data_IF_603121545153
#
_entry.id   IF_603121545153
#
_cell.length_a   1.000
_cell.length_b   1.000
_cell.length_c   1.000
_cell.angle_alpha   90.00
_cell.angle_beta   90.00
_cell.angle_gamma   90.00
#
_symmetry.space_group_name_H-M   'P 1'
#
loop_
_entity.id
_entity.type
_entity.pdbx_description
1 polymer ?
#
# COMPACT_ATOMS: atom_id res chain seq x y z
N UNK A 1 0.25 -59.57 58.69
CA UNK A 1 1.59 -59.89 59.16
C UNK A 1 2.59 -60.15 58.27
N UNK A 2 3.80 -59.49 58.57
CA UNK A 2 5.20 -59.24 58.21
C UNK A 2 5.35 -60.52 56.45
N UNK A 3 5.81 -60.03 55.53
CA UNK A 3 6.98 -60.84 54.92
C UNK A 3 6.73 -61.15 53.37
N UNK A 4 7.51 -61.33 52.49
CA UNK A 4 9.12 -61.10 52.40
C UNK A 4 9.00 -61.09 50.58
N UNK A 5 10.06 -60.66 50.05
CA UNK A 5 10.66 -60.98 48.93
C UNK A 5 11.43 -62.01 48.67
N UNK A 6 11.62 -62.35 47.84
CA UNK A 6 12.44 -61.85 46.57
C UNK A 6 12.24 -61.91 45.19
N UNK A 7 13.14 -61.23 44.57
CA UNK A 7 13.58 -61.03 42.96
C UNK A 7 13.79 -61.67 41.96
N UNK A 8 13.28 -61.65 40.64
CA UNK A 8 13.93 -62.46 39.98
C UNK A 8 13.44 -61.19 38.76
N UNK A 9 14.68 -61.22 37.68
CA UNK A 9 15.17 -60.01 37.23
C UNK A 9 14.56 -60.16 35.87
N UNK A 10 13.76 -59.65 35.21
CA UNK A 10 13.41 -59.74 33.78
C UNK A 10 13.86 -58.41 32.99
N UNK A 11 14.53 -58.95 31.92
CA UNK A 11 14.91 -57.43 31.30
C UNK A 11 13.70 -57.34 29.78
N UNK A 12 13.04 -55.76 29.70
CA UNK A 12 12.38 -56.06 28.68
C UNK A 12 13.00 -54.80 27.91
N UNK A 13 13.62 -54.25 27.32
CA UNK A 13 13.89 -53.02 26.38
C UNK A 13 12.85 -52.03 25.98
N UNK A 14 12.58 -51.38 26.85
CA UNK A 14 11.69 -49.85 26.52
C UNK A 14 12.61 -48.68 25.17
N UNK A 15 12.15 -48.89 24.18
CA UNK A 15 12.58 -48.21 22.90
C UNK A 15 11.92 -46.92 22.96
N UNK A 16 12.57 -45.72 24.01
CA UNK A 16 12.76 -44.35 23.89
C UNK A 16 13.87 -43.54 22.83
N UNK A 17 13.23 -42.62 21.86
CA UNK A 17 14.26 -41.78 21.27
C UNK A 17 15.55 -41.43 21.78
N UNK A 18 16.31 -41.12 21.39
CA UNK A 18 17.65 -40.27 22.12
C UNK A 18 16.86 -39.07 21.87
N UNK A 19 17.32 -38.21 23.12
CA UNK A 19 17.31 -36.82 23.38
C UNK A 19 19.12 -36.78 22.62
N UNK A 20 18.70 -36.03 21.31
CA UNK A 20 20.42 -35.43 20.95
C UNK A 20 20.65 -34.25 21.27
N UNK A 21 21.63 -33.79 22.05
CA UNK A 21 22.01 -32.21 22.71
C UNK A 21 22.83 -32.09 21.37
N UNK A 22 22.62 -31.66 20.20
CA UNK A 22 23.60 -30.73 19.00
C UNK A 22 24.12 -29.62 19.59
N UNK A 23 25.65 -30.51 20.53
CA UNK A 23 26.53 -29.05 20.31
C UNK A 23 27.08 -29.09 19.12
N UNK A 24 27.00 -27.53 19.20
CA UNK A 24 27.60 -26.69 17.91
C UNK A 24 28.58 -26.65 18.22
N UNK A 25 29.55 -27.04 17.02
CA UNK A 25 30.87 -26.74 16.20
C UNK A 25 31.10 -25.56 15.30
N UNK A 26 30.42 -24.42 15.65
CA UNK A 26 31.05 -23.71 14.42
C UNK A 26 31.94 -22.47 15.33
N UNK A 27 33.08 -22.49 14.94
CA UNK A 27 34.37 -21.14 15.44
C UNK A 27 33.55 -19.96 14.69
N UNK A 28 33.26 -19.04 16.07
CA UNK A 28 33.21 -17.98 15.54
C UNK A 28 34.06 -17.27 14.98
N UNK A 29 34.93 -17.57 13.71
CA UNK A 29 35.34 -16.55 13.15
C UNK A 29 34.78 -15.29 13.07
N UNK A 30 35.73 -14.06 13.71
CA UNK A 30 34.94 -12.80 13.54
C UNK A 30 35.79 -12.34 12.30
N UNK A 31 35.15 -12.65 11.23
CA UNK A 31 35.35 -12.37 9.78
C UNK A 31 35.10 -10.85 9.73
N UNK A 32 35.54 -9.74 9.88
CA UNK A 32 35.36 -8.10 9.37
C UNK A 32 33.87 -8.27 8.39
N UNK A 33 32.91 -7.72 9.31
CA UNK A 33 31.76 -7.43 8.38
C UNK A 33 32.33 -6.05 7.40
N UNK A 34 32.42 -6.15 6.17
CA UNK A 34 32.57 -5.12 5.27
C UNK A 34 31.60 -4.15 5.43
N UNK A 35 32.38 -2.90 5.43
CA UNK A 35 32.10 -1.46 5.96
C UNK A 35 31.12 -1.32 4.67
N UNK A 36 29.97 -0.85 4.98
CA UNK A 36 28.82 -0.30 4.38
C UNK A 36 29.36 0.05 2.63
N UNK A 37 30.62 1.17 2.45
CA UNK A 37 30.80 0.91 1.28
C UNK A 37 31.62 -0.04 0.41
N UNK A 38 31.03 -1.20 0.86
CA UNK A 38 32.11 -2.26 0.24
C UNK A 38 30.91 -2.92 -0.69
N UNK A 39 29.57 -2.57 -0.98
CA UNK A 39 28.35 -3.22 -1.20
C UNK A 39 28.55 -2.32 -3.15
N UNK A 40 29.04 -2.28 -4.13
CA UNK A 40 28.99 -1.55 -4.88
C UNK A 40 27.35 -0.72 -5.37
N UNK A 41 27.05 0.01 -5.27
CA UNK A 41 25.58 0.89 -6.42
C UNK A 41 25.32 -0.06 -7.23
N UNK A 42 24.04 -0.79 -7.00
CA UNK A 42 23.45 -1.53 -7.80
C UNK A 42 22.30 -0.29 -8.08
N UNK A 43 22.55 0.04 -9.47
CA UNK A 43 21.69 0.95 -9.74
C UNK A 43 20.39 0.45 -10.54
N UNK A 44 19.97 -1.20 -10.63
CA UNK A 44 19.18 -1.46 -11.08
C UNK A 44 18.24 -2.08 -10.51
N UNK A 45 17.73 -1.64 -9.24
CA UNK A 45 16.80 -1.86 -8.89
C UNK A 45 15.51 -1.67 -9.72
N UNK A 46 15.49 -1.04 -10.90
CA UNK A 46 14.57 -0.01 -11.58
C UNK A 46 14.37 -0.87 -13.06
N UNK A 47 15.37 -1.65 -12.63
CA UNK A 47 15.60 -2.45 -14.17
C UNK A 47 14.48 -3.62 -14.21
N UNK A 48 14.37 -3.95 -15.85
CA UNK A 48 13.54 -5.55 -16.15
C UNK A 48 13.67 -6.19 -15.96
N UNK A 49 12.73 -7.12 -15.09
CA UNK A 49 12.90 -7.96 -14.31
C UNK A 49 11.54 -9.28 -14.84
N UNK A 50 12.99 -10.33 -15.38
CA UNK A 50 11.95 -11.52 -16.04
C UNK A 50 11.81 -12.62 -14.78
N UNK A 51 12.03 -12.20 -13.52
CA UNK A 51 11.47 -12.72 -12.03
C UNK A 51 10.11 -12.60 -11.84
N UNK A 52 9.66 -11.27 -12.27
CA UNK A 52 8.06 -11.06 -11.81
C UNK A 52 7.10 -11.22 -12.96
N UNK A 53 6.55 -11.85 -13.12
CA UNK A 53 5.48 -12.55 -13.11
C UNK A 53 3.94 -12.39 -13.18
N UNK A 54 3.89 -10.67 -13.78
CA UNK A 54 2.62 -10.42 -13.43
C UNK A 54 1.79 -10.75 -14.35
N UNK A 55 0.40 -11.43 -13.92
CA UNK A 55 -0.43 -12.16 -14.77
C UNK A 55 -1.92 -11.67 -14.81
N UNK A 56 -2.48 -11.93 -15.64
CA UNK A 56 -4.31 -11.84 -15.91
C UNK A 56 -4.42 -12.76 -15.03
N UNK A 57 -5.96 -12.95 -13.92
CA UNK A 57 -6.16 -14.45 -13.07
C UNK A 57 -8.08 -14.12 -14.02
N UNK A 58 -8.66 -13.29 -15.21
CA UNK A 58 -9.72 -12.97 -15.61
C UNK A 58 -10.73 -12.80 -14.91
N UNK A 59 -10.35 -11.70 -13.67
CA UNK A 59 -11.18 -10.82 -13.37
C UNK A 59 -11.31 -9.51 -13.88
N UNK A 60 -12.14 -8.83 -13.36
CA UNK A 60 -12.78 -7.43 -14.32
C UNK A 60 -11.81 -6.99 -13.42
N UNK A 61 -11.68 -5.09 -14.43
CA UNK A 61 -11.07 -4.33 -14.20
C UNK A 61 -11.92 -2.80 -14.00
N UNK A 62 -11.57 -1.79 -13.47
CA UNK A 62 -12.52 -1.08 -13.36
C UNK A 62 -12.34 0.39 -15.01
N UNK A 63 -12.98 -0.50 -16.04
CA UNK A 63 -12.99 -0.15 -17.37
C UNK A 63 -14.00 0.97 -17.31
N UNK A 64 -15.16 0.92 -16.79
CA UNK A 64 -16.00 2.24 -16.69
C UNK A 64 -15.71 3.34 -16.21
N UNK A 65 -15.91 4.49 -16.40
CA UNK A 65 -16.12 6.18 -15.45
C UNK A 65 -16.48 5.74 -13.71
N UNK A 66 -14.99 5.92 -13.41
CA UNK A 66 -15.00 5.54 -11.24
C UNK A 66 -15.62 6.80 -10.86
N UNK A 67 -16.63 6.60 -10.31
CA UNK A 67 -17.35 7.26 -9.11
C UNK A 67 -16.71 7.23 -8.31
N UNK A 68 -15.98 8.11 -7.36
CA UNK A 68 -15.05 7.75 -5.95
C UNK A 68 -16.45 8.49 -5.21
N UNK A 69 -16.41 7.69 -3.65
CA UNK A 69 -17.08 8.22 -3.05
C UNK A 69 -16.29 7.68 -1.17
N UNK A 70 -15.81 9.43 -0.49
CA UNK A 70 -14.90 9.87 0.31
C UNK A 70 -15.67 9.28 1.36
N UNK A 71 -15.04 8.52 2.43
CA UNK A 71 -15.66 8.53 3.81
C UNK A 71 -15.02 8.93 5.02
N UNK A 72 -15.11 10.23 5.33
CA UNK A 72 -14.03 10.83 6.56
C UNK A 72 -14.39 10.53 7.70
N UNK A 73 -13.40 9.26 8.09
CA UNK A 73 -14.10 8.61 9.76
C UNK A 73 -12.52 9.48 10.63
N UNK A 74 -13.56 9.94 11.68
CA UNK A 74 -12.91 11.10 12.83
C UNK A 74 -12.87 12.21 12.30
N UNK A 75 -12.02 13.22 12.86
CA UNK A 75 -12.16 14.50 12.61
C UNK A 75 -10.80 15.29 11.94
N UNK A 76 -11.41 15.75 10.44
CA UNK A 76 -10.48 16.01 9.69
C UNK A 76 -10.35 17.28 9.20
N UNK A 77 -9.06 18.15 9.60
CA UNK A 77 -9.37 19.57 8.73
C UNK A 77 -9.51 19.45 7.06
N UNK A 78 -9.88 21.05 6.76
CA UNK A 78 -10.35 21.34 5.60
C UNK A 78 -9.30 21.14 4.64
N UNK A 79 -7.74 21.45 5.37
CA UNK A 79 -6.34 21.36 4.25
C UNK A 79 -6.23 20.31 4.41
N UNK A 80 -6.37 19.14 5.35
CA UNK A 80 -5.91 17.76 4.88
C UNK A 80 -7.12 17.06 4.20
N UNK A 81 -8.37 17.37 4.00
CA UNK A 81 -9.37 16.84 2.68
C UNK A 81 -8.93 17.59 1.45
N UNK A 82 -8.66 18.49 1.36
CA UNK A 82 -8.44 19.27 0.41
C UNK A 82 -7.13 19.30 -0.49
N UNK A 83 -6.24 18.85 0.12
CA UNK A 83 -4.93 17.90 -0.26
C UNK A 83 -5.40 16.69 -1.05
N UNK A 84 -6.21 15.62 -0.25
CA UNK A 84 -7.04 14.35 -1.17
C UNK A 84 -7.45 14.45 -1.85
N UNK A 85 -8.34 15.47 -2.31
CA UNK A 85 -9.47 15.98 -2.98
C UNK A 85 -8.73 16.28 -4.34
N UNK A 86 -7.81 17.10 -3.85
CA UNK A 86 -7.19 17.71 -5.24
C UNK A 86 -6.17 16.16 -5.93
N UNK A 87 -5.86 15.63 -4.88
CA UNK A 87 -5.09 14.16 -5.36
C UNK A 87 -5.80 13.44 -6.51
N UNK A 88 -6.88 12.87 -6.09
CA UNK A 88 -7.73 12.40 -6.59
C UNK A 88 -8.51 12.98 -7.89
N UNK A 89 -8.57 14.10 -7.79
CA UNK A 89 -9.16 14.64 -8.86
C UNK A 89 -8.06 15.22 -10.15
N UNK A 90 -6.95 15.52 -9.58
CA UNK A 90 -5.59 15.15 -10.74
C UNK A 90 -5.34 14.01 -11.55
N UNK A 91 -5.96 13.23 -11.42
CA UNK A 91 -5.60 11.79 -12.02
C UNK A 91 -6.39 11.79 -13.34
N UNK A 92 -7.58 12.60 -13.52
CA UNK A 92 -8.59 12.51 -14.77
C UNK A 92 -8.16 14.20 -15.06
N UNK A 93 -7.10 14.80 -14.88
CA UNK A 93 -6.55 16.24 -15.56
C UNK A 93 -5.98 16.44 -15.94
N UNK A 94 -5.80 16.26 -17.55
CA UNK A 94 -4.86 16.42 -18.40
C UNK A 94 -3.90 17.55 -18.40
N UNK A 95 -4.77 18.75 -17.72
CA UNK A 95 -3.72 20.34 -17.67
C UNK A 95 -2.83 20.33 -16.86
N UNK A 96 -2.73 19.68 -15.71
CA UNK A 96 -1.54 19.75 -15.23
C UNK A 96 0.15 19.73 -15.69
N UNK A 97 0.82 20.32 -15.12
CA UNK A 97 2.29 20.08 -15.82
C UNK A 97 2.69 18.98 -15.82
N UNK A 98 3.44 18.34 -17.00
CA UNK A 98 4.02 17.32 -16.67
C UNK A 98 5.66 17.60 -15.77
N UNK A 99 6.30 16.02 -15.40
CA UNK A 99 5.29 15.31 -14.86
C UNK A 99 4.40 15.37 -13.88
N UNK A 100 2.91 14.85 -14.34
CA UNK A 100 1.77 14.62 -13.97
C UNK A 100 1.24 13.62 -12.90
N UNK A 101 0.25 13.54 -12.29
CA UNK A 101 -0.66 12.84 -11.83
C UNK A 101 -1.16 11.55 -12.58
N UNK A 102 -2.15 12.72 -13.84
CA UNK A 102 -2.45 12.25 -14.81
C UNK A 102 -1.54 11.39 -16.00
N UNK A 103 -0.61 11.45 -16.24
CA UNK A 103 0.60 10.52 -16.45
C UNK A 103 1.19 9.58 -15.86
N UNK A 104 1.40 10.11 -14.70
CA UNK A 104 1.13 8.35 -13.85
C UNK A 104 0.30 7.70 -13.95
N UNK A 105 -1.05 7.68 -13.60
CA UNK A 105 -1.98 7.22 -13.92
C UNK A 105 -2.32 6.17 -15.42
N UNK A 106 -1.44 6.60 -16.52
CA UNK A 106 -1.39 6.10 -17.45
C UNK A 106 -0.75 5.15 -17.79
N UNK A 107 0.23 4.87 -16.71
CA UNK A 107 0.68 3.19 -16.29
C UNK A 107 -0.58 2.60 -15.84
N UNK A 108 -1.38 2.77 -15.18
CA UNK A 108 -2.26 2.04 -14.02
C UNK A 108 -3.32 1.89 -15.40
N UNK A 109 -3.53 2.30 -16.42
CA UNK A 109 -4.36 2.51 -17.56
C UNK A 109 -3.84 1.41 -18.76
N UNK A 110 -2.67 0.88 -18.49
CA UNK A 110 -2.62 -0.34 -19.50
C UNK A 110 -3.03 -1.46 -19.15
N UNK A 111 -3.62 -1.35 -18.13
CA UNK A 111 -4.10 -2.92 -17.71
C UNK A 111 -5.27 -2.66 -18.39
N UNK A 112 -5.69 -4.34 -18.38
CA UNK A 112 -7.17 -4.09 -19.63
C UNK A 112 -7.63 -5.92 -18.88
N UNK A 113 -8.95 -6.14 -18.73
CA UNK A 113 -9.94 -7.44 -18.48
C UNK A 113 -9.89 -8.14 -20.03
N UNK A 114 -10.43 -8.97 -19.69
CA UNK A 114 -10.81 -10.35 -20.99
C UNK A 114 -11.51 -9.72 -22.15
N UNK A 115 -12.34 -8.44 -22.11
CA UNK A 115 -13.05 -7.71 -22.71
C UNK A 115 -11.87 -7.04 -23.76
N UNK A 116 -10.82 -6.87 -23.50
CA UNK A 116 -10.04 -6.14 -23.73
C UNK A 116 -10.22 -4.54 -23.41
N UNK A 117 -11.05 -4.23 -22.26
CA UNK A 117 -11.22 -2.41 -21.86
C UNK A 117 -9.98 -2.59 -21.17
N UNK A 118 -9.38 -1.42 -20.80
CA UNK A 118 -8.32 -0.83 -20.12
C UNK A 118 -9.25 -0.26 -19.31
N UNK A 119 -8.24 -0.40 -18.17
CA UNK A 119 -8.72 0.42 -16.50
C UNK A 119 -9.26 2.16 -17.31
N UNK A 120 -10.36 2.84 -16.59
CA UNK A 120 -10.26 4.00 -17.05
C UNK A 120 -9.66 5.16 -16.65
N UNK A 121 -9.43 6.38 -17.44
CA UNK A 121 -8.60 7.39 -16.60
C UNK A 121 -9.72 8.33 -16.26
N UNK A 122 -10.83 8.24 -16.25
CA UNK A 122 -12.14 9.30 -15.69
C UNK A 122 -12.24 8.62 -14.33
N UNK A 123 -11.91 9.61 -13.71
CA UNK A 123 -12.75 9.73 -12.19
C UNK A 123 -13.22 10.84 -11.81
N UNK A 124 -14.10 10.49 -10.66
CA UNK A 124 -14.75 11.64 -10.23
C UNK A 124 -15.11 11.54 -8.68
N UNK A 125 -15.24 12.34 -7.76
CA UNK A 125 -15.74 12.87 -6.50
C UNK A 125 -17.82 12.70 -6.65
N UNK A 126 -18.51 11.40 -6.54
CA UNK A 126 -19.10 11.42 -6.55
C UNK A 126 -20.47 11.84 -5.33
N UNK A 127 -19.56 11.95 -4.29
CA UNK A 127 -20.31 11.68 -3.00
C UNK A 127 -19.36 11.66 -1.37
N UNK A 128 -19.75 12.36 -0.47
CA UNK A 128 -18.79 12.09 0.67
C UNK A 128 -19.62 12.30 1.57
N UNK A 129 -19.23 11.18 2.94
CA UNK A 129 -19.82 11.07 3.96
C UNK A 129 -19.01 11.54 5.52
N UNK A 130 -19.04 11.89 6.39
CA UNK A 130 -18.15 12.02 7.81
C UNK A 130 -18.94 11.82 9.11
N UNK A 131 -18.03 10.73 9.59
CA UNK A 131 -17.87 10.26 10.67
C UNK A 131 -17.58 11.38 11.80
N UNK A 132 -17.50 12.31 12.22
CA UNK A 132 -17.10 13.17 13.28
C UNK A 132 -16.55 12.65 14.47
N UNK A 133 -17.55 11.76 14.99
CA UNK A 133 -17.99 11.43 16.85
C UNK A 133 -17.54 9.98 16.62
N UNK A 134 -16.61 9.20 15.40
CA UNK A 134 -16.67 7.85 15.27
C UNK A 134 -17.29 6.88 15.59
N UNK A 135 -18.84 6.83 14.88
CA UNK A 135 -19.48 6.19 15.15
C UNK A 135 -19.52 4.20 15.76
N UNK A 136 -18.64 4.14 15.22
CA UNK A 136 -17.76 2.38 15.50
C UNK A 136 -16.46 2.58 16.30
N UNK A 137 -16.39 3.72 17.29
CA UNK A 137 -15.20 3.83 17.75
C UNK A 137 -14.08 3.90 17.13
N UNK A 138 -13.20 4.21 17.86
CA UNK A 138 -11.64 4.59 17.59
C UNK A 138 -10.68 3.36 17.59
N UNK A 139 -11.42 2.11 17.55
CA UNK A 139 -10.51 0.82 17.33
C UNK A 139 -11.16 -0.02 15.95
N UNK A 140 -10.46 -0.44 14.73
CA UNK A 140 -11.86 -0.51 13.51
C UNK A 140 -10.78 -2.27 13.50
N UNK A 141 -11.49 -2.98 13.31
CA UNK A 141 -11.11 -4.24 12.28
C UNK A 141 -11.60 -4.05 11.02
N UNK A 142 -11.01 -5.31 9.99
CA UNK A 142 -11.37 -5.18 8.95
C UNK A 142 -12.91 -5.35 8.39
N UNK A 143 -13.22 -6.16 9.64
CA UNK A 143 -14.95 -6.20 9.38
C UNK A 143 -15.53 -4.86 9.75
N UNK A 144 -15.16 -4.09 10.87
CA UNK A 144 -15.82 -2.89 11.26
C UNK A 144 -15.36 -1.63 10.07
N UNK A 145 -14.36 -1.86 9.73
CA UNK A 145 -14.19 -1.24 7.77
C UNK A 145 -15.74 -1.00 7.58
N UNK A 146 -16.20 -1.91 6.70
CA UNK A 146 -17.14 -2.71 5.80
C UNK A 146 -18.58 -2.01 6.97
N UNK A 147 -18.61 -2.14 8.00
CA UNK A 147 -19.70 -1.34 8.69
C UNK A 147 -19.35 0.18 8.93
N UNK A 148 -18.52 0.89 9.00
CA UNK A 148 -18.10 2.32 8.23
C UNK A 148 -18.57 2.23 7.29
N UNK A 149 -18.75 1.73 6.21
CA UNK A 149 -19.03 1.86 5.17
C UNK A 149 -20.63 1.79 4.88
N UNK A 150 -20.91 0.78 5.43
CA UNK A 150 -22.45 0.14 6.05
C UNK A 150 -23.23 1.43 6.24
N UNK A 151 -22.78 2.31 7.47
CA UNK A 151 -22.92 3.55 7.35
C UNK A 151 -23.43 4.50 6.98
N UNK A 152 -22.23 4.86 6.22
CA UNK A 152 -22.20 5.93 5.17
C UNK A 152 -23.23 6.16 3.86
N UNK A 153 -23.55 4.77 3.84
CA UNK A 153 -24.16 4.41 3.10
C UNK A 153 -25.96 4.72 3.91
N UNK A 154 -26.21 4.40 4.74
CA UNK A 154 -27.51 4.72 5.47
C UNK A 154 -27.46 5.99 5.96
N UNK A 155 -26.43 6.86 6.54
CA UNK A 155 -26.51 8.10 5.94
C UNK A 155 -26.15 8.69 4.47
N UNK A 156 -26.90 8.35 3.56
CA UNK A 156 -27.24 8.90 2.00
C UNK A 156 -26.17 8.71 1.18
N UNK A 157 -24.98 8.18 1.60
CA UNK A 157 -24.11 7.70 0.06
C UNK A 157 -24.58 6.46 -0.60
N UNK A 158 -24.78 6.59 -1.92
CA UNK A 158 -25.23 5.05 -2.64
C UNK A 158 -24.92 4.15 -2.27
N UNK A 159 -25.51 3.07 -2.90
CA UNK A 159 -24.40 1.91 -3.47
C UNK A 159 -24.48 1.37 -5.02
N UNK A 160 -23.38 2.26 -5.32
CA UNK A 160 -23.18 2.16 -6.83
C UNK A 160 -22.70 1.13 -7.02
N UNK A 161 -23.06 0.05 -7.55
CA UNK A 161 -22.63 -1.13 -7.89
C UNK A 161 -22.08 -1.40 -9.13
N UNK A 162 -22.28 -0.14 -10.06
CA UNK A 162 -22.34 -0.31 -11.68
C UNK A 162 -20.36 0.23 -11.63
N UNK A 163 -21.00 1.62 -11.29
CA UNK A 163 -18.93 2.42 -11.27
C UNK A 163 -18.61 2.73 -9.64
N UNK A 164 -19.30 2.60 -8.84
CA UNK A 164 -18.77 2.95 -7.18
C UNK A 164 -17.74 2.27 -7.01
N UNK A 165 -16.56 3.36 -5.88
CA UNK A 165 -15.23 3.31 -5.46
C UNK A 165 -15.55 3.55 -4.36
N UNK A 166 -15.39 2.92 -2.84
CA UNK A 166 -15.78 3.66 -1.54
C UNK A 166 -14.09 4.00 -0.73
N UNK A 167 -13.58 4.94 -0.66
CA UNK A 167 -12.47 5.17 0.46
C UNK A 167 -12.68 5.86 1.29
N UNK A 168 -12.25 4.72 2.53
CA UNK A 168 -12.20 5.06 3.71
C UNK A 168 -11.30 5.77 4.49
N UNK A 169 -11.43 7.23 4.50
CA UNK A 169 -10.02 7.58 5.39
C UNK A 169 -10.67 7.94 7.11
N UNK A 170 -8.84 6.88 7.49
CA UNK A 170 -9.45 7.35 9.19
C UNK A 170 -8.51 8.51 9.60
N UNK A 171 -9.00 9.26 10.64
CA UNK A 171 -8.05 10.23 11.22
C UNK A 171 -7.15 10.07 12.23
N UNK A 172 -6.19 10.87 12.51
CA UNK A 172 -5.66 10.96 13.61
C UNK A 172 -6.16 10.07 15.00
N UNK A 173 -5.55 9.58 15.48
CA UNK A 173 -6.16 8.97 16.86
C UNK A 173 -6.96 7.50 16.76
N UNK A 174 -7.59 7.47 15.04
CA UNK A 174 -8.24 6.11 14.85
C UNK A 174 -7.08 4.64 15.00
N UNK A 175 -7.36 3.64 15.14
CA UNK A 175 -6.23 2.65 15.36
C UNK A 175 -7.50 1.60 14.67
N UNK A 176 -6.44 0.72 13.26
CA UNK A 176 -6.94 -0.14 12.40
C UNK A 176 -6.30 -1.10 12.18
N UNK A 177 -6.69 -2.88 12.65
CA UNK A 177 -6.12 -3.87 12.61
C UNK A 177 -4.88 -3.69 11.68
N UNK A 178 -3.98 -4.23 12.08
CA UNK A 178 -2.68 -4.34 11.44
C UNK A 178 -1.77 -2.94 10.70
N UNK A 179 -2.67 -2.01 11.43
CA UNK A 179 -1.59 -0.29 10.63
C UNK A 179 -0.72 0.22 11.17
N UNK A 180 0.55 0.43 10.85
CA UNK A 180 1.63 0.55 11.01
C UNK A 180 2.50 -0.36 11.48
N UNK A 181 2.09 -1.85 10.95
CA UNK A 181 2.51 -2.95 11.25
C UNK A 181 3.16 -4.09 10.26
N UNK A 182 1.77 -4.17 9.58
CA UNK A 182 1.94 -5.12 8.13
C UNK A 182 1.40 -3.72 7.45
N UNK A 183 0.44 -3.07 6.95
CA UNK A 183 -0.49 -2.17 6.47
C UNK A 183 -0.70 -0.65 6.74
N UNK A 184 -0.60 0.26 5.40
CA UNK A 184 -0.65 1.34 5.64
C UNK A 184 -1.77 1.96 5.37
N UNK A 185 -2.45 0.83 4.61
CA UNK A 185 -3.90 0.92 3.25
C UNK A 185 -4.33 -0.42 3.50
N UNK A 186 -5.73 -0.47 2.79
CA UNK A 186 -6.00 -1.87 2.02
C UNK A 186 -6.79 -1.82 1.16
N UNK A 187 -7.08 -2.49 -0.29
CA UNK A 187 -7.94 -2.13 -0.43
C UNK A 187 -9.01 -3.90 -0.51
N UNK A 188 -10.51 -3.96 -0.78
CA UNK A 188 -11.20 -5.09 -0.77
C UNK A 188 -12.24 -4.62 -1.69
N UNK A 189 -13.16 -5.89 -1.25
CA UNK A 189 -14.76 -5.78 -1.95
C UNK A 189 -15.85 -5.58 -0.60
N UNK A 190 -16.67 -5.37 -0.45
CA UNK A 190 -17.77 -5.58 0.79
C UNK A 190 -18.22 -6.51 0.17
N UNK A 191 -19.31 -7.49 1.48
CA UNK A 191 -20.00 -8.52 1.62
C UNK A 191 -21.43 -7.54 1.40
N UNK A 192 -21.59 -8.53 0.48
CA UNK A 192 -23.60 -8.52 0.00
C UNK A 192 -24.14 -8.40 1.44
N UNK A 193 -23.73 -9.17 2.40
CA UNK A 193 -24.79 -9.15 3.50
C UNK A 193 -24.49 -8.35 4.25
N UNK A 194 -22.87 -7.38 3.94
CA UNK A 194 -22.87 -6.07 4.74
C UNK A 194 -23.51 -5.10 4.35
N UNK A 195 -23.45 -4.28 3.10
CA UNK A 195 -23.93 -3.15 2.49
C UNK A 195 -24.46 -4.12 1.01
N UNK A 196 -25.40 -4.55 0.85
CA UNK A 196 -26.66 -5.41 -0.49
C UNK A 196 -25.84 -5.62 -1.46
N UNK A 197 -24.75 -5.26 -1.49
CA UNK A 197 -23.52 -5.14 -2.87
C UNK A 197 -21.98 -5.75 -2.38
N UNK A 198 -21.28 -6.56 -3.73
CA UNK A 198 -19.84 -6.51 -3.99
C UNK A 198 -19.29 -5.17 -4.24
N UNK A 199 -19.13 -4.36 -3.58
CA UNK A 199 -18.70 -2.76 -4.32
C UNK A 199 -17.18 -2.91 -4.17
N UNK A 200 -15.98 -2.27 -4.12
CA UNK A 200 -14.89 -2.12 -4.21
C UNK A 200 -14.57 -1.27 -3.31
N UNK A 201 -13.51 -1.30 -1.98
CA UNK A 201 -13.18 -0.11 -1.54
C UNK A 201 -11.64 -0.13 -0.86
N UNK A 202 -11.56 0.53 -0.42
CA UNK A 202 -9.48 0.83 0.11
C UNK A 202 -10.13 1.60 1.66
N UNK A 203 -9.44 1.24 1.84
CA UNK A 203 -9.60 1.97 3.74
C UNK A 203 -7.85 2.67 3.56
N UNK A 204 -7.27 3.64 4.54
CA UNK A 204 -6.07 4.25 4.33
C UNK A 204 -6.26 5.01 5.70
N UNK A 205 -4.78 4.70 6.07
CA UNK A 205 -4.58 5.33 7.92
C UNK A 205 -3.84 6.25 7.83
N UNK A 206 -4.57 7.34 8.59
CA UNK A 206 -3.07 8.53 8.93
C UNK A 206 -2.67 8.40 10.15
N UNK A 207 -1.25 8.18 9.61
CA UNK A 207 0.20 7.40 10.30
C UNK A 207 0.83 8.70 10.73
N UNK A 208 0.68 10.20 10.51
CA UNK A 208 1.50 11.25 11.04
C UNK A 208 1.89 11.20 12.77
N UNK A 209 0.67 10.82 13.36
CA UNK A 209 0.78 10.86 14.90
C UNK A 209 1.56 9.50 15.46
N UNK A 210 1.71 8.23 14.92
CA UNK A 210 2.03 6.95 15.01
C UNK A 210 3.27 6.55 14.85
N UNK A 211 3.17 6.28 13.41
CA UNK A 211 4.33 5.75 12.67
C UNK A 211 4.70 6.29 11.44
N UNK A 212 4.95 7.68 11.42
CA UNK A 212 5.40 8.53 10.23
C UNK A 212 6.33 8.27 9.20
N UNK A 213 7.51 7.15 10.31
CA UNK A 213 8.43 6.58 9.44
C UNK A 213 8.40 5.28 8.74
N UNK A 214 6.98 4.60 8.95
CA UNK A 214 6.38 3.24 8.47
C UNK A 214 5.46 3.73 6.79
N UNK A 215 4.47 4.34 6.64
CA UNK A 215 3.52 4.29 6.32
C UNK A 215 3.93 5.96 5.84
N UNK A 216 4.84 7.49 6.30
CA UNK A 216 4.71 8.46 5.32
C UNK A 216 6.48 8.56 5.00
N UNK A 217 7.26 7.31 4.61
CA UNK A 217 8.57 7.13 4.15
C UNK A 217 8.22 7.81 2.85
N UNK A 218 8.89 8.94 2.29
CA UNK A 218 10.29 9.38 2.62
C UNK A 218 10.09 10.57 3.84
N UNK A 219 8.99 10.97 3.73
CA UNK A 219 8.74 12.56 4.78
C UNK A 219 9.18 12.03 6.61
N UNK A 220 9.15 11.06 6.57
CA UNK A 220 9.75 10.50 8.09
C UNK A 220 10.92 9.29 7.24
N UNK A 221 11.66 9.24 8.23
CA UNK A 221 12.76 8.03 8.28
C UNK A 221 12.73 7.10 9.58
N UNK A 222 13.15 5.94 9.23
CA UNK A 222 13.17 4.62 10.48
C UNK A 222 14.53 5.70 10.73
N UNK A 223 14.66 5.08 12.43
CA UNK A 223 15.50 5.71 13.32
C UNK A 223 16.71 4.70 12.63
N UNK A 224 16.59 3.43 12.09
CA UNK A 224 17.90 2.49 11.86
C UNK A 224 17.91 2.47 10.63
N UNK A 225 18.02 3.28 9.57
CA UNK A 225 18.74 3.95 8.61
C UNK A 225 19.74 4.94 8.37
N UNK A 226 20.03 5.29 9.49
CA UNK A 226 20.85 5.64 10.43
C UNK A 226 21.63 7.29 9.85
N UNK A 227 22.54 7.90 10.02
CA UNK A 227 22.76 9.49 10.16
C UNK A 227 22.91 10.12 8.29
N UNK A 228 22.68 9.50 7.26
CA UNK A 228 23.09 9.16 6.11
C UNK A 228 21.74 9.71 5.38
N UNK A 229 20.40 9.35 5.82
CA UNK A 229 19.43 9.17 5.29
C UNK A 229 18.71 10.67 5.81
N UNK A 230 18.11 11.51 5.46
CA UNK A 230 17.12 12.67 5.82
C UNK A 230 15.67 12.35 5.53
N UNK A 231 14.95 13.33 6.15
CA UNK A 231 13.34 13.23 5.79
C UNK A 231 13.14 14.31 4.40
N UNK A 232 12.37 13.57 3.78
CA UNK A 232 12.10 14.57 2.71
C UNK A 232 10.65 15.57 3.37
N UNK A 233 11.00 16.67 2.61
CA UNK A 233 10.10 17.95 2.93
C UNK A 233 8.67 17.77 2.15
N UNK A 234 7.75 17.67 2.84
CA UNK A 234 6.31 17.47 2.29
C UNK A 234 6.22 18.27 1.36
N UNK A 235 5.26 17.87 0.33
CA UNK A 235 4.80 19.10 -1.02
C UNK A 235 3.85 20.08 -0.39
N UNK A 236 2.82 19.55 0.52
CA UNK A 236 1.92 19.63 0.88
C UNK A 236 1.45 20.26 2.86
N UNK A 237 2.77 20.04 3.07
CA UNK A 237 3.03 20.55 4.79
C UNK A 237 2.36 19.39 5.70
N UNK A 238 2.06 18.25 5.25
CA UNK A 238 1.66 17.13 6.29
C UNK A 238 1.82 16.41 6.26
N UNK A 239 2.98 15.74 6.98
CA UNK A 239 4.00 14.75 6.87
C UNK A 239 2.45 13.72 6.94
N UNK A 240 1.99 13.71 7.40
CA UNK A 240 0.95 12.04 7.54
C UNK A 240 -0.40 12.28 6.04
N UNK A 241 -0.68 13.69 5.16
CA UNK A 241 -1.68 13.38 4.67
C UNK A 241 -0.56 13.45 3.49
N UNK A 242 0.60 13.86 2.93
CA UNK A 242 1.52 13.65 2.13
C UNK A 242 1.95 12.42 1.91
N UNK A 243 2.36 11.68 3.36
CA UNK A 243 2.27 10.12 3.13
C UNK A 243 1.10 9.24 2.63
N UNK A 244 -0.10 9.58 3.22
CA UNK A 244 -1.18 9.25 2.88
C UNK A 244 -2.07 8.91 1.02
N UNK A 245 -1.31 10.35 0.88
CA UNK A 245 -1.30 10.61 -0.71
C UNK A 245 -0.74 9.44 -1.05
N UNK A 246 0.66 8.84 -1.32
CA UNK A 246 1.22 7.79 -1.78
C UNK A 246 0.44 6.65 -2.00
N UNK A 247 -0.02 6.32 -0.27
CA UNK A 247 -1.05 5.19 -0.26
C UNK A 247 -2.30 5.10 -0.96
N UNK A 248 -3.09 6.33 -1.46
CA UNK A 248 -4.34 6.27 -1.59
C UNK A 248 -3.82 6.34 -3.20
N UNK A 249 -2.50 6.04 -3.52
CA UNK A 249 -2.17 5.95 -5.03
C UNK A 249 -1.52 4.59 -5.55
N UNK A 250 -1.33 3.80 -4.14
CA UNK A 250 -0.98 2.70 -4.42
C UNK A 250 -2.56 2.02 -4.43
N UNK A 251 -3.27 1.81 -3.49
CA UNK A 251 -4.28 1.18 -3.15
C UNK A 251 -5.57 1.29 -4.19
N UNK A 252 -5.54 2.49 -4.73
CA UNK A 252 -6.60 2.96 -5.84
C UNK A 252 -5.87 2.21 -7.16
N UNK A 253 -4.37 2.35 -7.47
CA UNK A 253 -4.32 1.72 -8.78
C UNK A 253 -4.39 0.28 -8.91
N UNK A 254 -4.09 -0.39 -7.57
CA UNK A 254 -4.51 -2.27 -7.60
C UNK A 254 -5.85 -2.23 -7.09
N UNK A 255 -6.26 -1.73 -6.90
CA UNK A 255 -8.07 -1.87 -7.19
C UNK A 255 -8.60 -1.77 -7.87
N UNK A 256 -7.99 -0.62 -9.16
CA UNK A 256 -8.52 -0.45 -10.17
C UNK A 256 -8.30 -1.22 -11.22
N UNK A 257 -6.82 -2.49 -10.76
CA UNK A 257 -6.50 -3.24 -11.68
C UNK A 257 -7.23 -4.64 -11.31
N UNK A 258 -7.72 -4.62 -10.26
CA UNK A 258 -7.58 -5.47 -9.02
C UNK A 258 -8.89 -5.64 -8.45
N UNK A 259 -9.95 -4.79 -8.22
CA UNK A 259 -11.22 -5.13 -7.61
C UNK A 259 -11.97 -5.84 -7.00
N UNK A 260 -11.54 -7.32 -7.45
CA UNK A 260 -12.07 -8.58 -6.55
C UNK A 260 -11.03 -9.55 -6.45
N UNK A 261 -9.76 -9.00 -6.53
CA UNK A 261 -8.89 -9.81 -5.89
C UNK A 261 -8.56 -10.86 -6.77
N UNK A 262 -8.83 -10.92 -8.04
CA UNK A 262 -8.73 -12.44 -9.23
C UNK A 262 -8.30 -11.54 -10.71
N UNK A 263 -8.06 -10.44 -10.84
CA UNK A 263 -7.66 -9.97 -12.13
C UNK A 263 -6.15 -10.13 -12.14
N UNK A 264 -5.31 -8.61 -11.69
CA UNK A 264 -3.96 -8.68 -11.97
C UNK A 264 -3.05 -9.16 -11.26
N UNK A 265 -2.16 -9.48 -10.45
CA UNK A 265 -1.72 -10.43 -9.63
C UNK A 265 -0.18 -10.89 -10.01
N UNK A 266 1.18 -11.60 -9.55
CA UNK A 266 2.16 -12.04 -9.75
C UNK A 266 1.93 -13.46 -9.31
N UNK A 267 2.23 -14.24 -10.15
CA UNK A 267 2.16 -15.70 -9.33
C UNK A 267 0.34 -16.40 -9.58
N UNK A 268 0.48 -17.60 -9.09
CA UNK A 268 -0.69 -18.44 -9.50
C UNK A 268 -1.38 -18.76 -7.93
N UNK A 269 -0.68 -18.07 -7.02
CA UNK A 269 -1.54 -18.18 -5.58
C UNK A 269 -2.37 -16.98 -5.18
N UNK A 270 -4.07 -17.23 -5.29
CA UNK A 270 -4.52 -15.56 -4.99
C UNK A 270 -4.20 -15.52 -3.48
N UNK A 271 -3.80 -16.07 -2.91
CA UNK A 271 -3.76 -15.71 -1.02
C UNK A 271 -3.13 -14.78 -0.45
N UNK A 272 -2.06 -13.85 -1.45
CA UNK A 272 -1.39 -13.01 -0.78
C UNK A 272 -0.90 -12.43 -2.31
N UNK A 273 -1.58 -12.19 -2.81
CA UNK A 273 -1.45 -11.31 -4.59
C UNK A 273 -0.30 -10.16 -4.12
N UNK A 274 0.53 -10.54 -4.99
CA UNK A 274 1.58 -9.25 -5.01
C UNK A 274 1.33 -8.74 -6.45
N UNK A 275 0.87 -7.42 -6.52
CA UNK A 275 0.10 -6.61 -7.31
C UNK A 275 0.71 -5.01 -7.86
N UNK A 276 0.14 -4.74 -8.94
CA UNK A 276 1.12 -3.52 -9.22
C UNK A 276 1.90 -2.67 -8.47
N UNK A 277 1.65 -2.10 -7.37
CA UNK A 277 1.88 -0.98 -6.80
C UNK A 277 2.66 -2.21 -6.05
N UNK A 278 2.78 -3.19 -5.17
CA UNK A 278 3.04 -4.07 -4.67
C UNK A 278 4.81 -4.28 -4.82
N UNK A 279 5.09 -3.96 -6.21
CA UNK A 279 6.32 -3.98 -7.12
C UNK A 279 7.04 -3.24 -7.17
N UNK A 280 6.89 -1.89 -6.48
CA UNK A 280 7.23 -0.65 -6.69
C UNK A 280 7.40 0.32 -5.69
N UNK A 281 6.96 -0.25 -4.49
CA UNK A 281 6.90 0.06 -2.72
C UNK A 281 8.53 0.59 -2.65
N UNK A 282 8.47 2.01 -2.74
CA UNK A 282 9.20 2.71 -2.39
C UNK A 282 10.47 3.47 -3.43
N UNK A 283 9.88 2.95 -4.21
CA UNK A 283 10.27 3.93 -6.09
C UNK A 283 9.64 4.86 -6.42
N UNK A 284 10.32 6.06 -6.09
CA UNK A 284 9.49 7.74 -6.22
C UNK A 284 10.59 7.89 -7.56
N UNK A 285 11.35 7.55 -8.13
CA UNK A 285 12.37 8.19 -9.53
C UNK A 285 13.24 7.11 -9.53
N UNK A 286 14.05 7.75 -10.39
CA UNK A 286 14.97 6.93 -11.56
C UNK A 286 16.35 6.96 -10.67
N UNK A 287 17.01 5.63 -10.25
CA UNK A 287 17.76 5.20 -9.82
C UNK A 287 16.91 4.64 -8.10
N UNK A 288 15.74 4.38 -8.24
CA UNK A 288 15.35 4.32 -7.38
C UNK A 288 14.80 2.47 -6.93
N UNK A 289 14.67 2.08 -5.59
CA UNK A 289 14.82 0.63 -5.24
C UNK A 289 15.70 0.64 -4.11
N UNK A 290 15.55 -0.50 -3.33
CA UNK A 290 16.48 -1.39 -2.21
C UNK A 290 16.99 -0.49 -1.37
N UNK A 291 15.70 0.54 -0.76
CA UNK A 291 16.01 1.66 0.44
C UNK A 291 16.32 2.70 -0.35
N UNK A 292 16.67 3.04 -1.91
CA UNK A 292 16.58 4.70 -2.07
C UNK A 292 15.31 4.76 -2.63
N UNK A 293 15.56 6.28 -3.01
CA UNK A 293 13.67 6.78 -3.16
C UNK A 293 13.98 7.12 -4.44
N UNK A 294 15.00 6.91 -5.10
CA UNK A 294 15.53 7.58 -6.56
C UNK A 294 15.28 9.34 -6.63
N UNK A 295 15.72 9.42 -8.39
CA UNK A 295 15.63 11.15 -7.87
C UNK A 295 14.30 11.52 -8.61
N UNK A 296 14.06 12.72 -7.04
CA UNK A 296 12.91 13.71 -7.37
C UNK A 296 13.45 15.16 -7.40
N UNK A 297 12.20 15.93 -7.68
CA UNK A 297 12.38 17.11 -8.11
C UNK A 297 12.20 17.89 -7.05
N UNK A 298 13.05 19.12 -6.76
CA UNK A 298 12.59 20.04 -5.17
C UNK A 298 12.25 21.67 -5.92
N UNK A 299 10.91 21.97 -4.90
CA UNK A 299 10.98 23.21 -5.51
C UNK A 299 11.63 24.31 -5.38
N UNK A 300 11.16 25.35 -4.72
CA UNK A 300 11.92 26.77 -4.31
C UNK A 300 12.05 27.00 -3.15
N UNK A 301 11.38 25.90 -2.43
CA UNK A 301 11.01 26.27 -0.84
C UNK A 301 11.85 24.96 -0.38
N UNK A 302 12.33 23.89 -0.84
CA UNK A 302 13.24 22.68 -0.76
C UNK A 302 11.96 21.51 -0.61
N UNK A 303 10.67 21.69 -1.05
CA UNK A 303 10.02 20.74 -0.97
C UNK A 303 9.89 19.09 -2.21
N UNK A 304 9.56 17.92 -1.75
CA UNK A 304 10.26 17.08 -2.67
C UNK A 304 9.31 17.22 -3.39
N UNK A 305 9.25 16.79 -4.87
CA UNK A 305 8.36 15.55 -5.23
C UNK A 305 7.60 14.94 -6.46
N UNK A 306 7.77 14.41 -7.39
CA UNK A 306 7.46 13.73 -8.23
C UNK A 306 6.39 13.59 -9.14
N UNK A 307 5.14 14.42 -9.15
CA UNK A 307 3.99 14.68 -10.45
C UNK A 307 3.46 16.21 -9.40
N UNK A 308 2.99 16.75 -10.56
CA UNK A 308 2.63 18.01 -10.53
C UNK A 308 0.77 17.27 -10.75
N UNK A 309 -0.04 17.90 -9.69
CA UNK A 309 -1.46 18.04 -9.89
C UNK A 309 -2.59 19.44 -10.18
N UNK A 310 -4.04 19.11 -10.30
CA UNK A 310 -4.23 20.06 -10.03
C UNK A 310 -4.41 21.56 -9.32
N UNK A 311 -4.51 23.11 -9.79
CA UNK A 311 -4.00 24.18 -8.43
C UNK A 311 -2.76 24.22 -8.40
N UNK A 312 -2.06 24.06 -8.88
CA UNK A 312 -0.59 23.93 -8.51
C UNK A 312 0.09 22.78 -7.50
N UNK A 313 -0.78 21.88 -7.06
CA UNK A 313 -0.61 20.99 -5.87
C UNK A 313 0.77 20.37 -6.45
N UNK A 314 1.88 19.98 -5.43
CA UNK A 314 2.59 18.75 -5.35
C UNK A 314 2.56 17.72 -5.00
N UNK A 315 2.91 16.07 -5.65
CA UNK A 315 2.85 14.93 -4.83
C UNK A 315 3.81 14.23 -5.03
N UNK A 316 4.49 13.51 -4.02
CA UNK A 316 5.20 12.55 -4.23
C UNK A 316 4.75 11.16 -3.87
N UNK A 317 4.15 10.35 -4.97
CA UNK A 317 3.47 9.20 -5.21
C UNK A 317 4.88 7.83 -5.61
N UNK A 318 4.83 6.73 -4.95
CA UNK A 318 5.45 5.63 -5.43
C UNK A 318 5.24 5.47 -7.44
N UNK A 319 6.29 5.01 -8.17
CA UNK A 319 5.88 4.34 -9.16
C UNK A 319 5.04 2.67 -9.37
N UNK A 320 4.50 2.61 -10.32
CA UNK A 320 3.66 1.39 -10.48
C UNK A 320 4.25 0.73 -11.79
N UNK A 321 4.16 -0.82 -11.45
CA UNK A 321 4.45 -1.56 -12.26
C UNK A 321 4.30 -1.34 -14.24
N UNK A 322 4.96 -1.14 -15.04
CA UNK A 322 4.85 -1.08 -16.37
C UNK A 322 4.40 -2.66 -16.88
N UNK A 323 3.46 -2.92 -17.93
CA UNK A 323 3.47 -4.18 -18.31
C UNK A 323 4.44 -4.34 -19.66
N UNK A 324 4.08 -3.36 -20.39
CA UNK A 324 5.10 -3.03 -21.17
C UNK A 324 6.60 -3.04 -21.11
N UNK A 325 7.19 -2.08 -20.10
CA UNK A 325 8.56 -2.02 -19.72
C UNK A 325 8.79 -3.55 -18.73
N UNK A 326 8.04 -3.81 -18.28
CA UNK A 326 8.34 -4.52 -16.85
C UNK A 326 9.32 -4.50 -16.04
N UNK A 327 9.13 -3.37 -15.66
CA UNK A 327 9.44 -2.76 -14.42
C UNK A 327 8.75 -1.72 -14.15
N UNK A 328 9.27 -1.22 -12.92
CA UNK A 328 8.67 0.06 -12.19
C UNK A 328 8.57 1.37 -13.11
N UNK A 329 7.71 2.17 -13.12
CA UNK A 329 7.42 3.41 -14.50
C UNK A 329 7.16 4.49 -13.57
N UNK A 330 7.18 5.43 -14.03
CA UNK A 330 6.41 6.73 -13.32
C UNK A 330 7.18 7.88 -14.75
N UNK A 331 6.19 8.94 -14.69
CA UNK A 331 6.87 10.14 -15.47
C UNK A 331 7.60 11.17 -15.38
N UNK A 332 8.15 10.89 -13.98
CA UNK A 332 9.54 11.43 -13.68
C UNK A 332 11.02 10.91 -14.23
N UNK A 333 10.47 9.20 -14.99
CA UNK A 333 11.86 8.59 -14.98
C UNK A 333 13.13 9.56 -16.08
N UNK A 334 13.96 9.49 -15.38
CA UNK A 334 15.40 10.40 -16.93
C UNK A 334 16.04 9.02 -17.29
N UNK A 335 16.48 9.03 -18.39
CA UNK A 335 16.73 7.86 -19.64
C UNK A 335 18.01 8.11 -19.36
#
# INVERSE_FOLDING_TARGET
MRSSNPSVALVLLSLLPPFILATAPFSYSASKVPSAAALGESKRYEGSSDLVNLRYHMGPVLSSRINLYLIWYGRWSPSQQSTIRDFLLSISDATAPSPSVAEWWSTVALYADQTGANVTRSLAIAGESSSPSLSRGATLTRLSVQQVIADAMHAGLPADHRNGVYLLFTAAGVDVQDFCRAVCGFHYFTFPSMVGHTLPYAWIGYSGRRCPEVCAYPFAVPSYMGQGTTAMRPPNGDVGVDGMVSVIAHELAEMSTNPLVNAWYAGDDPTAPTEIADLCEGVYGSGGGGAYTGAVASDGAGRQFNVNGRKGRKFLIQWVWSPVRRSCAGPNAVN
#
